data_IF_788995700296
#
_entry.id   IF_788995700296
#
_cell.length_a   1.000
_cell.length_b   1.000
_cell.length_c   1.000
_cell.angle_alpha   90.00
_cell.angle_beta   90.00
_cell.angle_gamma   90.00
#
_symmetry.space_group_name_H-M   'P 1'
#
loop_
_entity.id
_entity.type
_entity.pdbx_description
1 polymer ?
#
# COMPACT_ATOMS: atom_id res chain seq x y z
N UNK A 1 -10.93 -21.22 21.24
CA UNK A 1 -10.22 -20.31 21.12
C UNK A 1 -10.18 -19.80 19.64
N UNK A 2 -10.55 -18.94 19.34
CA UNK A 2 -10.36 -18.57 17.43
C UNK A 2 -11.28 -17.16 17.71
N UNK A 3 -10.93 -16.29 18.85
CA UNK A 3 -11.22 -14.95 18.42
C UNK A 3 -9.81 -13.78 17.51
N UNK A 4 -9.46 -14.48 16.67
CA UNK A 4 -7.59 -13.48 16.51
C UNK A 4 -8.09 -13.14 15.00
N UNK A 5 -9.45 -13.42 14.04
CA UNK A 5 -8.85 -13.64 13.13
C UNK A 5 -9.65 -12.31 12.36
N UNK A 6 -10.43 -11.68 12.94
CA UNK A 6 -11.20 -10.64 12.70
C UNK A 6 -10.18 -9.64 12.16
N UNK A 7 -9.92 -8.47 11.61
CA UNK A 7 -9.79 -7.19 11.05
C UNK A 7 -10.58 -6.44 11.30
N UNK A 8 -10.37 -5.47 12.29
CA UNK A 8 -11.17 -4.31 12.64
C UNK A 8 -11.61 -3.63 11.11
N UNK A 9 -13.48 -3.66 10.93
CA UNK A 9 -13.90 -3.64 9.90
C UNK A 9 -13.85 -1.73 9.50
N UNK A 10 -13.06 -1.11 10.37
CA UNK A 10 -13.01 0.23 10.28
C UNK A 10 -11.45 0.51 9.41
N UNK A 11 -10.47 -0.45 10.51
CA UNK A 11 -9.17 -0.77 8.99
C UNK A 11 -9.92 -1.24 7.81
N UNK A 12 -10.56 -1.65 7.65
CA UNK A 12 -10.71 -2.57 6.42
C UNK A 12 -11.34 -1.60 5.02
N UNK A 13 -12.29 -1.11 5.75
CA UNK A 13 -12.86 0.23 5.02
C UNK A 13 -12.05 1.64 4.79
N UNK A 14 -10.86 1.75 5.84
CA UNK A 14 -10.28 3.17 5.45
C UNK A 14 -9.06 2.48 4.52
N UNK A 15 -8.75 0.97 4.27
CA UNK A 15 -7.43 0.53 3.52
C UNK A 15 -8.26 0.21 2.23
N UNK A 16 -9.93 -0.05 1.83
CA UNK A 16 -10.50 0.06 0.76
C UNK A 16 -10.84 1.42 0.19
N UNK A 17 -10.99 2.77 0.80
CA UNK A 17 -10.99 3.75 0.92
C UNK A 17 -9.73 4.47 -0.11
N UNK A 18 -9.03 4.08 0.46
CA UNK A 18 -7.60 4.55 -0.02
C UNK A 18 -7.22 4.01 -0.97
N UNK A 19 -7.34 2.56 -1.61
CA UNK A 19 -7.24 1.59 -2.67
C UNK A 19 -8.33 2.15 -3.89
N UNK A 20 -9.02 2.45 -3.64
CA UNK A 20 -10.36 2.93 -4.31
C UNK A 20 -9.94 4.31 -4.87
N UNK A 21 -9.34 4.86 -4.75
CA UNK A 21 -8.35 6.38 -4.79
C UNK A 21 -7.19 6.31 -6.28
N UNK A 22 -6.02 5.20 -5.90
CA UNK A 22 -5.33 4.93 -6.54
C UNK A 22 -4.64 3.45 -6.14
N UNK A 23 -3.73 3.03 -6.87
CA UNK A 23 -2.84 2.01 -6.41
C UNK A 23 -2.06 2.53 -5.16
N UNK A 24 -1.52 2.00 -4.14
CA UNK A 24 -0.51 1.92 -3.41
C UNK A 24 0.60 0.77 -3.14
N UNK A 25 1.49 1.57 -2.71
CA UNK A 25 2.61 0.40 -2.41
C UNK A 25 2.12 -0.47 -1.04
N UNK A 26 2.70 -2.21 -0.76
CA UNK A 26 2.34 -1.83 0.80
C UNK A 26 2.99 -1.20 1.70
N UNK A 27 4.32 -0.73 1.80
CA UNK A 27 4.77 0.37 2.63
C UNK A 27 3.79 1.72 2.79
N UNK A 28 3.31 1.97 1.82
CA UNK A 28 2.95 3.48 1.78
C UNK A 28 1.62 3.58 2.00
N UNK A 29 0.64 1.98 1.69
CA UNK A 29 -0.59 1.71 2.78
C UNK A 29 -0.79 1.73 4.13
N UNK A 30 0.38 0.84 4.25
CA UNK A 30 0.78 0.97 6.29
C UNK A 30 0.89 1.65 6.76
N UNK A 31 1.85 2.97 6.10
CA UNK A 31 1.84 3.85 6.85
C UNK A 31 1.27 4.66 7.07
N UNK A 32 0.27 5.17 6.01
CA UNK A 32 -0.97 5.66 5.62
C UNK A 32 -2.49 5.13 6.95
N UNK A 33 -2.15 3.92 7.42
CA UNK A 33 -2.97 2.82 8.45
C UNK A 33 -2.34 3.17 9.68
N UNK A 34 -1.13 3.22 9.90
CA UNK A 34 -0.46 3.72 10.77
C UNK A 34 -0.76 5.19 11.57
N UNK A 35 -0.64 6.00 10.42
CA UNK A 35 -1.30 7.70 10.51
C UNK A 35 -2.68 7.68 11.25
N UNK A 36 -3.24 6.74 11.09
CA UNK A 36 -4.38 6.94 11.17
C UNK A 36 -4.64 6.00 12.52
N UNK A 37 -3.81 5.73 13.52
CA UNK A 37 -3.67 4.89 14.57
C UNK A 37 -4.46 3.68 14.74
N UNK A 38 -4.86 2.80 13.72
CA UNK A 38 -4.72 1.87 13.86
C UNK A 38 -3.73 0.67 14.25
N UNK A 39 -3.92 -0.73 14.91
CA UNK A 39 -2.75 -1.69 15.36
C UNK A 39 -2.23 -2.23 13.90
N UNK A 40 -0.71 -2.37 14.81
CA UNK A 40 0.00 -2.65 13.77
C UNK A 40 0.06 -3.65 13.01
N UNK A 41 -0.48 -4.96 14.19
CA UNK A 41 -0.77 -6.34 13.69
C UNK A 41 -1.94 -6.57 13.43
N UNK A 42 -3.12 -5.99 13.00
CA UNK A 42 -4.14 -5.59 12.37
C UNK A 42 -3.67 -5.10 11.40
N UNK A 43 -3.20 -3.69 10.93
CA UNK A 43 -2.63 -3.66 9.83
C UNK A 43 -1.68 -4.58 8.88
N UNK A 44 -0.92 -5.10 8.97
CA UNK A 44 0.16 -6.20 8.60
C UNK A 44 -1.25 -7.89 8.27
N UNK A 45 -1.79 -7.70 9.35
CA UNK A 45 -3.26 -8.67 9.02
C UNK A 45 -3.66 -8.63 7.27
N UNK A 46 -4.48 -7.24 7.31
CA UNK A 46 -5.06 -6.42 6.47
C UNK A 46 -4.02 -6.48 4.58
N UNK A 47 -2.89 -6.23 5.26
CA UNK A 47 -1.73 -6.09 3.87
C UNK A 47 -1.83 -7.28 3.18
N UNK A 48 -1.86 -8.00 4.12
CA UNK A 48 -1.53 -10.03 3.87
C UNK A 48 -3.08 -10.27 2.78
N UNK A 49 -4.19 -9.93 3.30
CA UNK A 49 -5.49 -10.35 3.29
C UNK A 49 -5.63 -8.95 1.75
N UNK A 50 -5.19 -8.03 1.63
CA UNK A 50 -5.29 -7.39 0.55
C UNK A 50 -4.48 -7.81 -0.46
N UNK A 51 -3.19 -8.12 -0.60
CA UNK A 51 -2.47 -8.92 -1.05
C UNK A 51 -2.39 -10.21 -2.06
N UNK A 52 -3.72 -11.04 -1.68
CA UNK A 52 -3.68 -12.47 -1.36
C UNK A 52 -4.92 -12.29 -1.80
N UNK A 53 -6.02 -10.78 -2.48
CA UNK A 53 -6.64 -10.53 -3.21
C UNK A 53 -6.10 -10.09 -4.20
N UNK A 54 -5.21 -9.55 -4.71
CA UNK A 54 -4.93 -8.78 -5.59
C UNK A 54 -5.44 -7.14 -5.75
N UNK A 55 -5.44 -7.02 -4.13
CA UNK A 55 -5.91 -5.37 -4.82
C UNK A 55 -4.79 -4.56 -4.16
N UNK A 56 -3.88 -5.42 -3.40
CA UNK A 56 -2.59 -4.34 -2.83
C UNK A 56 -1.50 -5.13 -3.99
N UNK A 57 -0.72 -3.77 -4.84
CA UNK A 57 0.52 -4.96 -6.13
C UNK A 57 1.52 -3.62 -5.84
N UNK A 58 2.55 -4.15 -5.48
CA UNK A 58 3.87 -3.23 -5.48
C UNK A 58 3.88 -3.17 -6.89
N UNK A 59 3.87 -4.36 -7.29
CA UNK A 59 4.24 -3.86 -9.14
C UNK A 59 3.38 -3.31 -10.03
N UNK A 60 2.01 -3.34 -9.87
CA UNK A 60 0.99 -2.39 -10.24
C UNK A 60 1.37 -0.55 -9.96
N UNK A 61 1.18 -0.59 -8.52
CA UNK A 61 2.26 0.56 -8.34
C UNK A 61 3.63 1.30 -8.88
N UNK A 62 4.80 0.10 -9.04
CA UNK A 62 5.66 0.36 -9.76
C UNK A 62 5.38 1.04 -10.95
N UNK A 63 4.98 0.51 -11.58
CA UNK A 63 4.29 0.78 -13.40
C UNK A 63 3.73 2.15 -13.35
N UNK A 64 2.89 2.33 -12.22
CA UNK A 64 2.25 3.62 -12.53
C UNK A 64 2.97 4.74 -12.40
N UNK A 65 4.02 4.60 -10.78
CA UNK A 65 5.30 5.49 -10.69
C UNK A 65 5.74 6.22 -11.66
N UNK A 66 6.48 4.62 -12.41
CA UNK A 66 7.58 5.07 -13.16
C UNK A 66 7.13 5.69 -14.25
N UNK A 67 5.98 5.76 -14.84
CA UNK A 67 5.14 6.26 -16.09
C UNK A 67 5.08 7.89 -15.58
N UNK A 68 4.35 7.91 -14.49
CA UNK A 68 4.84 9.08 -13.63
C UNK A 68 5.88 10.22 -13.81
N UNK A 69 6.64 9.22 -13.53
CA UNK A 69 8.19 10.44 -13.53
C UNK A 69 8.92 10.29 -14.81
N UNK A 70 8.83 9.77 -15.76
CA UNK A 70 9.09 9.23 -17.30
C UNK A 70 8.37 10.80 -17.73
N UNK A 71 7.24 10.96 -17.31
CA UNK A 71 6.21 12.07 -17.72
C UNK A 71 6.81 13.41 -17.38
N UNK A 72 7.14 13.71 -16.20
CA UNK A 72 8.18 14.51 -15.47
C UNK A 72 9.67 14.65 -15.59
N UNK A 73 9.96 13.96 -16.64
CA UNK A 73 11.47 13.63 -17.08
C UNK A 73 12.21 13.92 -16.44
N UNK A 74 12.07 12.82 -15.29
CA UNK A 74 12.94 12.17 -14.49
C UNK A 74 13.72 11.12 -14.76
N UNK A 75 15.51 11.35 -14.72
CA UNK A 75 16.03 10.35 -15.61
C UNK A 75 16.10 9.50 -14.04
N UNK A 76 16.60 7.48 -15.22
CA UNK A 76 16.23 6.46 -13.90
C UNK A 76 16.61 6.56 -12.92
N UNK A 77 17.56 6.75 -12.79
CA UNK A 77 18.50 6.67 -11.23
C UNK A 77 17.62 7.60 -10.17
N UNK A 78 17.00 8.52 -10.31
CA UNK A 78 15.64 9.32 -9.33
C UNK A 78 14.42 8.56 -9.39
N UNK A 79 14.21 7.79 -10.60
CA UNK A 79 13.12 6.88 -10.25
C UNK A 79 13.19 5.81 -9.63
N UNK A 80 14.55 4.90 -9.60
CA UNK A 80 14.75 4.16 -9.08
C UNK A 80 14.84 4.38 -7.30
N UNK A 81 15.38 5.45 -6.63
CA UNK A 81 15.84 6.06 -5.44
C UNK A 81 14.17 6.27 -4.84
N UNK A 82 13.15 6.72 -5.61
CA UNK A 82 11.67 7.33 -5.45
C UNK A 82 10.98 5.81 -5.07
N UNK A 83 11.00 5.25 -5.65
CA UNK A 83 10.90 3.63 -5.72
C UNK A 83 11.21 3.20 -4.54
N UNK A 84 12.32 3.04 -4.00
CA UNK A 84 12.82 2.38 -3.01
C UNK A 84 12.56 3.33 -1.58
N UNK A 85 12.11 4.29 -2.19
CA UNK A 85 11.69 5.32 -1.15
C UNK A 85 10.33 5.32 -0.87
N UNK A 86 9.49 4.09 -1.52
CA UNK A 86 8.24 3.94 -1.26
C UNK A 86 8.21 1.94 -0.91
N UNK A 87 9.52 1.63 -0.75
CA UNK A 87 9.34 -0.07 -0.54
C UNK A 87 9.04 -0.98 -1.76
N UNK A 88 9.57 -0.37 -2.85
CA UNK A 88 9.33 -0.95 -4.21
C UNK A 88 10.44 -0.90 -4.97
#
# INVERSE_FOLDING_TARGET
>A
MNNSTLIDQRLWDSALRLLSRRDHSRRELGQKLQQRQFDSTQIELALDKLEARDWLSDLRFAQVQVRQHIYKKHGPIRIKIDLQRKGV
#
